data_IF_017964364055
#
_entry.id   IF_017964364055
#
_cell.length_a   1.000
_cell.length_b   1.000
_cell.length_c   1.000
_cell.angle_alpha   90.00
_cell.angle_beta   90.00
_cell.angle_gamma   90.00
#
_symmetry.space_group_name_H-M   'P 1'
#
loop_
_entity.id
_entity.type
_entity.pdbx_description
1 polymer ?
#
# COMPACT_ATOMS: atom_id res chain seq x y z
N UNK A 1 -10.33 17.94 1.07
CA UNK A 1 -10.70 17.16 0.16
C UNK A 1 -10.45 15.29 0.32
N UNK A 2 -11.02 14.83 0.16
CA UNK A 2 -10.79 13.27 0.77
C UNK A 2 -10.31 12.32 -0.49
N UNK A 3 -10.26 11.58 0.49
CA UNK A 3 -9.29 10.63 -0.32
C UNK A 3 -10.03 9.56 -1.33
N UNK A 4 -9.72 9.92 -2.75
CA UNK A 4 -10.49 9.16 -3.59
C UNK A 4 -11.06 7.16 -3.38
N UNK A 5 -11.91 6.65 -4.07
CA UNK A 5 -12.65 5.46 -3.51
C UNK A 5 -11.21 4.91 -4.54
N UNK A 6 -10.71 3.54 -3.51
CA UNK A 6 -9.96 3.00 -4.26
C UNK A 6 -10.36 2.02 -5.32
N UNK A 7 -11.32 1.89 -6.06
CA UNK A 7 -11.79 1.51 -6.86
C UNK A 7 -11.23 2.25 -8.53
N UNK A 8 -11.45 3.58 -8.12
CA UNK A 8 -10.70 4.30 -9.51
C UNK A 8 -9.03 3.69 -10.30
N UNK A 9 -9.02 3.05 -8.93
CA UNK A 9 -7.31 2.58 -8.86
C UNK A 9 -6.80 1.34 -8.75
N UNK A 10 -7.59 0.33 -8.50
CA UNK A 10 -7.62 -1.01 -8.35
C UNK A 10 -6.81 -1.59 -9.85
N UNK A 11 -7.34 -1.73 -10.63
CA UNK A 11 -6.59 -1.87 -11.91
C UNK A 11 -5.19 -1.33 -12.11
N UNK A 12 -4.30 -2.26 -12.51
CA UNK A 12 -3.03 -1.79 -13.23
C UNK A 12 -2.85 -1.05 -14.72
N UNK A 13 -3.33 0.06 -14.96
CA UNK A 13 -3.12 0.51 -16.14
C UNK A 13 -2.05 1.14 -16.74
N UNK A 14 -1.49 2.06 -16.03
CA UNK A 14 -0.35 2.52 -16.48
C UNK A 14 1.44 2.14 -16.45
N UNK A 15 2.43 2.64 -17.01
CA UNK A 15 3.19 2.31 -16.67
C UNK A 15 4.05 2.65 -15.27
N UNK A 16 4.78 2.17 -14.44
CA UNK A 16 5.47 2.20 -13.30
C UNK A 16 6.07 3.46 -12.93
N UNK A 17 5.15 3.99 -12.14
CA UNK A 17 5.91 5.67 -11.92
C UNK A 17 5.94 5.64 -10.16
N UNK A 18 7.80 5.53 -10.39
CA UNK A 18 8.38 5.59 -8.46
C UNK A 18 8.57 7.06 -8.42
N UNK A 19 8.54 7.16 -6.66
CA UNK A 19 9.34 8.40 -6.59
C UNK A 19 10.82 8.74 -7.24
N UNK A 20 11.01 9.57 -7.68
CA UNK A 20 12.18 9.88 -8.39
C UNK A 20 12.71 11.12 -8.39
N UNK A 21 14.09 11.43 -8.97
CA UNK A 21 14.56 12.85 -9.14
C UNK A 21 12.97 13.71 -10.15
N UNK A 22 12.57 12.97 -10.73
CA UNK A 22 11.55 13.71 -11.60
C UNK A 22 10.63 14.07 -11.33
N UNK A 23 9.75 13.17 -10.25
CA UNK A 23 8.65 13.41 -9.30
C UNK A 23 9.02 13.47 -8.37
N UNK A 24 8.56 14.77 -7.88
CA UNK A 24 8.55 15.80 -6.70
C UNK A 24 7.11 15.49 -5.79
N UNK A 25 7.00 15.65 -4.61
CA UNK A 25 6.29 16.25 -3.87
C UNK A 25 5.45 15.07 -3.60
N UNK A 26 6.09 13.42 -3.52
CA UNK A 26 5.08 12.26 -3.37
C UNK A 26 5.36 12.04 -2.08
N UNK A 27 4.16 12.07 -1.25
CA UNK A 27 3.78 11.86 -0.22
C UNK A 27 4.18 10.55 0.00
N UNK A 28 4.99 10.69 1.05
CA UNK A 28 5.69 9.61 1.83
C UNK A 28 4.70 7.86 2.57
N UNK A 29 4.80 6.79 1.87
CA UNK A 29 3.76 6.20 2.23
C UNK A 29 3.07 6.02 4.03
N UNK A 30 2.01 5.24 3.84
CA UNK A 30 1.43 5.17 5.15
C UNK A 30 1.94 4.06 6.09
N UNK A 31 2.62 2.74 5.32
CA UNK A 31 2.94 1.93 5.75
C UNK A 31 4.57 2.17 6.45
N UNK A 32 5.37 2.23 7.33
CA UNK A 32 6.54 2.31 7.82
C UNK A 32 7.66 1.26 8.36
N UNK A 33 6.46 0.16 8.61
CA UNK A 33 7.49 -0.68 9.47
C UNK A 33 7.02 -2.09 8.78
N UNK A 34 7.69 -2.93 8.07
CA UNK A 34 7.38 -4.43 7.32
C UNK A 34 7.47 -5.42 8.09
N UNK A 35 8.48 -5.73 9.46
CA UNK A 35 8.60 -6.55 10.06
C UNK A 35 7.79 -6.22 11.68
N UNK A 36 7.18 -7.26 12.19
CA UNK A 36 6.45 -7.19 13.17
C UNK A 36 6.66 -8.50 13.91
N UNK A 37 6.84 -8.55 15.37
CA UNK A 37 6.67 -9.97 16.51
C UNK A 37 8.19 -9.81 16.60
N UNK A 38 8.64 -11.23 17.11
CA UNK A 38 10.08 -11.33 17.44
C UNK A 38 11.35 -11.67 15.89
N UNK A 39 11.46 -10.39 16.04
CA UNK A 39 12.39 -10.60 14.67
C UNK A 39 13.98 -10.92 14.97
N UNK A 40 14.29 -11.51 15.45
CA UNK A 40 15.79 -11.54 16.29
C UNK A 40 16.01 -13.26 16.43
N UNK A 41 14.77 -14.02 16.43
CA UNK A 41 14.88 -15.17 16.60
C UNK A 41 15.21 -16.19 15.85
N UNK A 42 16.15 -17.16 15.72
CA UNK A 42 16.30 -18.10 14.83
C UNK A 42 15.28 -18.54 13.56
N UNK A 43 15.55 -19.05 12.28
CA UNK A 43 15.01 -19.88 11.55
C UNK A 43 14.08 -21.04 12.41
N UNK A 44 14.88 -21.62 13.05
CA UNK A 44 14.62 -23.14 13.91
C UNK A 44 13.81 -22.92 14.22
N UNK A 45 13.26 -21.22 15.28
CA UNK A 45 12.51 -21.31 16.29
C UNK A 45 10.82 -21.64 15.65
N UNK A 46 10.98 -21.04 14.09
CA UNK A 46 9.47 -20.89 13.62
C UNK A 46 9.38 -21.56 12.49
N UNK A 47 9.63 -22.88 12.81
CA UNK A 47 9.00 -24.10 11.81
C UNK A 47 7.82 -24.08 10.42
N UNK A 48 7.09 -23.00 11.18
CA UNK A 48 5.27 -23.00 10.22
C UNK A 48 5.58 -21.57 9.48
N UNK A 49 5.63 -21.72 8.13
CA UNK A 49 4.79 -20.11 7.37
C UNK A 49 4.19 -20.10 6.65
N UNK A 50 2.82 -19.02 6.98
CA UNK A 50 1.51 -19.08 6.35
C UNK A 50 1.76 -18.11 5.45
N UNK A 51 1.62 -17.82 3.95
CA UNK A 51 1.82 -16.97 2.82
C UNK A 51 0.23 -16.30 2.77
N UNK A 52 0.14 -15.24 2.45
CA UNK A 52 -1.35 -14.28 2.11
C UNK A 52 -0.68 -14.30 0.57
N UNK A 53 -1.24 -14.74 -0.39
CA UNK A 53 -1.28 -14.46 -1.69
C UNK A 53 -2.28 -13.75 -2.35
N UNK A 54 -2.01 -12.80 -3.31
CA UNK A 54 -3.35 -11.79 -4.33
C UNK A 54 -2.87 -13.30 -5.58
N UNK A 55 -4.49 -13.36 -6.08
CA UNK A 55 -5.06 -13.83 -6.73
C UNK A 55 -5.22 -13.18 -8.30
N UNK A 56 -5.00 -11.76 -7.98
CA UNK A 56 -5.57 -10.89 -8.89
C UNK A 56 -3.99 -9.90 -9.70
N UNK A 57 -4.43 -9.19 -10.32
CA UNK A 57 -3.42 -8.57 -10.84
C UNK A 57 -3.65 -7.09 -10.29
N UNK A 58 -3.61 -6.63 -9.11
CA UNK A 58 -4.23 -5.31 -8.84
C UNK A 58 -3.07 -4.21 -7.81
N UNK A 59 -3.38 -2.68 -7.79
CA UNK A 59 -2.88 -1.65 -7.06
C UNK A 59 -3.63 -2.35 -5.53
N UNK A 60 -2.56 -2.29 -4.70
CA UNK A 60 -2.85 -2.58 -3.43
C UNK A 60 -2.28 -0.79 -2.32
N UNK A 61 -3.34 -0.27 -2.05
CA UNK A 61 -3.35 1.14 -1.15
C UNK A 61 -2.07 0.79 -0.08
N UNK A 62 -1.10 1.73 -0.38
CA UNK A 62 0.15 1.59 1.08
C UNK A 62 -0.84 1.88 2.62
N UNK A 63 -2.09 2.58 2.63
CA UNK A 63 -3.48 2.19 3.85
C UNK A 63 -3.67 1.06 3.99
N UNK A 64 -4.13 -0.17 2.98
CA UNK A 64 -4.62 -1.16 2.85
C UNK A 64 -3.50 -2.09 3.31
N UNK A 65 -2.51 -1.79 3.05
CA UNK A 65 -1.32 -3.06 3.46
C UNK A 65 -0.93 -2.74 5.01
N UNK A 66 -0.89 -1.66 5.06
CA UNK A 66 -0.81 -1.20 6.77
C UNK A 66 -1.61 -1.67 7.67
N UNK A 67 -3.32 -1.35 7.12
CA UNK A 67 -4.65 -1.67 7.85
C UNK A 67 -4.44 -3.24 8.14
N UNK A 68 -3.85 -4.00 7.18
CA UNK A 68 -3.68 -5.70 7.00
C UNK A 68 -2.69 -6.07 8.32
N UNK A 69 -1.56 -5.32 7.89
CA UNK A 69 -0.54 -5.57 9.53
C UNK A 69 -1.20 -5.25 10.43
N UNK A 70 -1.52 -4.07 10.76
CA UNK A 70 -2.53 -4.21 12.15
C UNK A 70 -3.24 -5.02 12.40
N UNK A 71 -4.26 -5.35 11.81
CA UNK A 71 -5.43 -6.21 12.02
C UNK A 71 -4.55 -7.60 11.99
N UNK A 72 -3.66 -8.15 11.20
CA UNK A 72 -2.61 -9.16 11.40
C UNK A 72 -1.88 -9.11 13.17
N UNK A 73 -0.93 -8.36 12.99
CA UNK A 73 -0.45 -8.37 14.53
C UNK A 73 -1.20 -7.98 15.53
N UNK A 74 -2.59 -7.57 15.96
CA UNK A 74 -3.41 -7.24 16.94
C UNK A 74 -4.17 -8.82 16.95
N UNK A 75 -4.50 -9.61 15.63
CA UNK A 75 -5.10 -11.29 16.07
C UNK A 75 -3.53 -12.11 17.01
N UNK A 76 -2.34 -11.97 16.11
CA UNK A 76 -1.47 -12.74 16.81
C UNK A 76 -0.94 -12.60 18.02
N UNK A 77 -0.89 -11.00 18.24
CA UNK A 77 -0.90 -10.85 19.69
C UNK A 77 -1.80 -11.27 21.15
N UNK A 78 -2.96 -11.34 20.44
CA UNK A 78 -4.18 -11.31 20.78
C UNK A 78 -4.38 -12.95 21.84
N UNK A 79 -3.81 -14.20 20.54
CA UNK A 79 -4.15 -15.33 20.80
C UNK A 79 -2.77 -16.15 20.70
N UNK A 80 -1.76 -15.55 20.23
CA UNK A 80 -0.05 -16.08 20.19
C UNK A 80 0.57 -15.69 21.14
N UNK A 81 0.56 -14.43 21.63
CA UNK A 81 1.60 -13.85 22.24
C UNK A 81 2.43 -12.98 21.39
N UNK A 82 3.16 -12.01 21.29
CA UNK A 82 3.88 -11.15 20.92
C UNK A 82 5.55 -11.92 20.35
N UNK A 83 5.78 -12.77 21.54
CA UNK A 83 7.19 -13.35 21.17
C UNK A 83 7.14 -14.90 20.50
N UNK A 84 5.99 -15.33 19.72
CA UNK A 84 5.60 -16.69 19.44
C UNK A 84 5.33 -16.50 17.64
N UNK A 85 5.66 -15.34 17.41
CA UNK A 85 5.43 -14.85 15.67
C UNK A 85 6.71 -13.97 15.09
N UNK A 86 6.58 -14.06 13.72
CA UNK A 86 7.16 -13.21 13.23
C UNK A 86 6.50 -12.98 11.84
N UNK A 87 5.79 -11.54 11.72
CA UNK A 87 4.91 -11.02 10.33
C UNK A 87 6.10 -10.30 10.08
N UNK A 88 6.14 -10.41 8.74
CA UNK A 88 6.86 -9.83 7.63
C UNK A 88 6.26 -9.49 6.19
N UNK A 89 5.44 -8.09 5.93
CA UNK A 89 4.81 -7.96 4.93
C UNK A 89 5.74 -7.81 3.73
N UNK A 90 5.68 -8.65 2.81
CA UNK A 90 6.51 -8.89 1.87
C UNK A 90 6.41 -7.56 0.44
N UNK A 91 4.86 -7.17 0.45
CA UNK A 91 5.05 -5.89 -0.63
C UNK A 91 5.42 -4.70 -0.51
N UNK A 92 5.89 -3.92 -1.25
CA UNK A 92 6.62 -2.69 -1.04
C UNK A 92 5.73 -1.33 -2.02
N UNK A 93 4.96 -0.40 -1.68
CA UNK A 93 4.47 0.38 -2.31
C UNK A 93 5.25 1.58 -2.59
N UNK A 94 5.82 1.17 -4.08
CA UNK A 94 6.86 2.11 -4.74
C UNK A 94 6.12 3.24 -5.82
N UNK A 95 4.76 2.34 -6.44
CA UNK A 95 4.45 3.26 -7.55
C UNK A 95 3.23 4.48 -7.23
N UNK A 96 3.14 5.33 -7.15
CA UNK A 96 3.18 6.77 -7.35
C UNK A 96 1.41 6.58 -7.65
N UNK A 97 0.53 6.98 -7.25
CA UNK A 97 -1.11 7.57 -8.10
C UNK A 97 -0.83 9.09 -8.61
N UNK A 98 -1.40 9.42 -9.16
CA UNK A 98 -1.70 10.68 -10.06
C UNK A 98 -3.41 11.36 -9.76
N UNK A 99 -3.27 12.21 -9.39
CA UNK A 99 -4.95 12.83 -8.99
C UNK A 99 -4.79 14.26 -10.22
N UNK A 100 -5.65 14.17 -10.90
CA UNK A 100 -6.16 15.78 -11.64
C UNK A 100 -7.43 15.72 -10.69
N UNK A 101 -6.92 16.95 -9.84
CA UNK A 101 -8.17 17.47 -8.60
C UNK A 101 -9.14 18.50 -9.21
N UNK A 102 -10.37 18.32 -9.12
CA UNK A 102 -11.19 19.50 -9.93
C UNK A 102 -11.81 20.00 -8.39
N UNK A 103 -12.45 21.28 -8.65
CA UNK A 103 -12.49 21.79 -7.96
C UNK A 103 -14.11 21.98 -7.32
N UNK A 104 -14.62 21.34 -6.19
CA UNK A 104 -16.25 21.44 -5.73
C UNK A 104 -17.14 22.52 -5.33
N UNK A 105 -16.30 23.63 -6.08
CA UNK A 105 -17.34 24.59 -5.28
C UNK A 105 -18.66 25.45 -6.75
N UNK A 106 -19.36 26.43 -6.40
CA UNK A 106 -20.04 26.44 -6.84
C UNK A 106 -19.09 27.83 -8.13
N UNK A 107 -19.04 27.90 -8.97
CA UNK A 107 -17.89 28.93 -10.41
C UNK A 107 -16.98 28.39 -10.57
N UNK A 108 -16.56 26.57 -9.58
CA UNK A 108 -15.74 25.85 -10.32
C UNK A 108 -14.89 26.11 -11.65
N UNK A 109 -15.86 26.10 -12.87
CA UNK A 109 -15.88 25.92 -14.18
C UNK A 109 -14.86 27.49 -14.57
N UNK A 110 -15.12 28.94 -13.75
CA UNK A 110 -14.45 30.13 -13.99
C UNK A 110 -12.95 29.62 -13.72
N UNK A 111 -12.87 28.96 -12.22
CA UNK A 111 -11.65 28.78 -11.59
C UNK A 111 -10.79 27.86 -12.18
N UNK A 112 -11.16 26.62 -12.25
CA UNK A 112 -10.48 25.44 -12.97
C UNK A 112 -9.87 25.66 -14.47
N UNK A 113 -8.95 24.94 -15.12
CA UNK A 113 -8.48 24.52 -16.24
C UNK A 113 -9.07 23.64 -16.92
N UNK A 114 -10.09 23.05 -16.06
CA UNK A 114 -10.89 21.92 -16.55
C UNK A 114 -9.61 20.66 -16.65
N UNK A 115 -9.78 20.27 -17.97
CA UNK A 115 -8.49 18.91 -18.51
C UNK A 115 -7.42 19.45 -19.60
N UNK A 116 -7.23 21.01 -19.53
CA UNK A 116 -6.06 21.08 -19.84
C UNK A 116 -4.97 21.22 -19.01
N UNK A 117 -3.81 20.45 -19.54
CA UNK A 117 -2.92 20.33 -18.80
C UNK A 117 -3.17 19.03 -17.82
N UNK A 118 -4.07 18.16 -17.75
CA UNK A 118 -4.26 17.01 -16.37
C UNK A 118 -3.75 16.32 -16.46
N UNK A 119 -1.94 16.74 -16.02
CA UNK A 119 -1.28 15.94 -15.79
C UNK A 119 -1.34 16.06 -13.73
N UNK A 120 -2.01 15.04 -13.74
CA UNK A 120 -2.30 14.94 -12.01
C UNK A 120 -0.85 14.97 -11.15
N UNK A 121 -1.20 15.32 -9.82
CA UNK A 121 -0.02 15.79 -8.65
C UNK A 121 -0.51 14.48 -7.95
N UNK A 122 0.85 13.79 -7.45
CA UNK A 122 1.06 12.68 -6.61
C UNK A 122 -0.05 13.02 -5.33
N UNK A 123 -1.20 11.63 -5.59
CA UNK A 123 -1.76 11.27 -4.26
C UNK A 123 -1.23 10.45 -2.86
N UNK A 124 -0.70 9.47 -3.81
CA UNK A 124 -0.48 8.53 -2.42
C UNK A 124 0.35 7.40 -2.83
N UNK A 125 0.57 6.22 -2.68
CA UNK A 125 1.71 4.99 -2.91
C UNK A 125 0.97 3.42 -2.66
N UNK A 126 0.86 2.81 -3.47
CA UNK A 126 0.92 2.03 -3.98
C UNK A 126 1.58 0.75 -4.28
N UNK A 127 1.20 -0.57 -3.76
CA UNK A 127 2.04 -1.72 -4.51
C UNK A 127 1.63 -2.16 -5.30
N UNK A 128 2.13 -2.39 -6.53
CA UNK A 128 1.48 -3.02 -7.49
C UNK A 128 2.16 -5.05 -7.62
N UNK A 129 1.24 -5.53 -7.34
CA UNK A 129 0.82 -7.18 -7.43
C UNK A 129 0.61 -7.63 -8.38
N UNK A 130 1.26 -8.82 -8.75
CA UNK A 130 1.21 -9.87 -9.56
C UNK A 130 0.36 -11.03 -9.22
N UNK A 131 -0.45 -11.77 -9.83
CA UNK A 131 -0.78 -13.30 -9.87
C UNK A 131 0.25 -14.01 -8.70
N UNK A 132 -0.41 -14.79 -8.07
CA UNK A 132 0.63 -15.59 -6.72
C UNK A 132 1.95 -14.55 -6.10
N UNK A 133 1.71 -13.46 -6.43
CA UNK A 133 2.48 -12.73 -5.35
C UNK A 133 2.13 -12.78 -3.66
N UNK A 134 2.74 -12.92 -3.03
CA UNK A 134 3.06 -13.08 -1.46
C UNK A 134 3.06 -11.26 -0.51
N UNK A 135 1.75 -10.97 0.04
CA UNK A 135 1.58 -9.99 0.35
C UNK A 135 2.14 -10.00 2.18
N UNK A 136 1.73 -10.71 2.18
CA UNK A 136 2.06 -11.25 4.25
C UNK A 136 2.93 -12.28 3.85
N UNK A 137 3.47 -12.72 5.17
CA UNK A 137 4.40 -13.78 5.44
C UNK A 137 4.31 -13.73 7.38
N UNK A 138 3.70 -14.87 8.00
CA UNK A 138 3.89 -14.86 9.06
C UNK A 138 4.31 -16.28 9.67
N UNK A 139 5.44 -16.44 10.14
CA UNK A 139 6.01 -17.95 10.96
C UNK A 139 6.19 -17.57 12.23
N UNK A 140 6.10 -19.12 12.94
CA UNK A 140 5.36 -19.32 13.79
C UNK A 140 5.74 -20.69 14.26
#
# INVERSE_FOLDING_TARGET
MGRRPARCYRQIKNKPYPKSRYYHGVPDPKIRIYDVGMKRKGVDEFPFCVHLVSWEKENVSSEAVEAARIACNKYMTKFTGKDAFHLRVRVHPFHVLRINKMLSCAGADRLQTGMRGAFGKPLGTYARVIISQVLLSVCC
#
